data_IF_092576677108
#
_entry.id   IF_092576677108
#
_cell.length_a   1.000
_cell.length_b   1.000
_cell.length_c   1.000
_cell.angle_alpha   90.00
_cell.angle_beta   90.00
_cell.angle_gamma   90.00
#
_symmetry.space_group_name_H-M   'P 1'
#
loop_
_entity.id
_entity.type
_entity.pdbx_description
1 polymer ?
#
# COMPACT_ATOMS: atom_id res chain seq x y z
N UNK A 1 36.21 -29.20 21.48
CA UNK A 1 35.83 -29.94 20.12
C UNK A 1 35.57 -28.89 19.49
N UNK A 2 36.05 -28.13 18.53
CA UNK A 2 36.36 -26.40 18.01
C UNK A 2 35.15 -27.03 16.76
N UNK A 3 33.87 -26.17 16.95
CA UNK A 3 32.67 -26.07 16.26
C UNK A 3 33.54 -25.29 14.67
N UNK A 4 33.72 -26.26 13.59
CA UNK A 4 34.26 -25.74 12.56
C UNK A 4 32.97 -24.79 11.73
N UNK A 5 32.91 -23.48 12.10
CA UNK A 5 31.94 -22.84 11.77
C UNK A 5 32.11 -22.18 10.07
N UNK A 6 31.18 -22.98 9.16
CA UNK A 6 31.17 -22.56 8.14
C UNK A 6 30.97 -21.52 7.14
N UNK A 7 31.80 -20.71 6.52
CA UNK A 7 31.90 -19.24 5.53
C UNK A 7 31.93 -18.22 6.90
N UNK A 8 33.15 -18.48 7.81
CA UNK A 8 33.92 -17.07 8.81
C UNK A 8 34.85 -16.89 7.55
N UNK A 9 35.01 -15.37 7.55
CA UNK A 9 36.25 -15.04 7.26
C UNK A 9 36.78 -13.96 8.21
N UNK A 10 37.78 -14.37 8.73
CA UNK A 10 38.75 -13.26 9.73
C UNK A 10 39.52 -12.95 8.55
N UNK A 11 39.98 -11.45 9.84
CA UNK A 11 40.53 -10.29 9.17
C UNK A 11 41.72 -10.30 10.34
N UNK A 12 43.08 -9.34 9.68
CA UNK A 12 43.91 -9.32 10.50
C UNK A 12 43.64 -8.44 11.38
N UNK A 13 42.58 -7.70 11.77
CA UNK A 13 42.48 -6.89 12.36
C UNK A 13 41.70 -8.04 13.83
N UNK A 14 41.43 -9.07 13.67
CA UNK A 14 40.48 -9.99 14.45
C UNK A 14 39.04 -9.85 14.53
N UNK A 15 38.35 -8.91 13.32
CA UNK A 15 37.36 -9.27 13.47
C UNK A 15 37.04 -10.29 12.35
N UNK A 16 35.95 -10.89 12.65
CA UNK A 16 35.11 -11.47 11.76
C UNK A 16 34.03 -11.25 10.72
N UNK A 17 33.66 -11.95 9.33
CA UNK A 17 32.61 -11.49 8.62
C UNK A 17 32.59 -12.96 8.33
N UNK A 18 30.98 -12.91 8.40
CA UNK A 18 30.18 -14.28 7.43
C UNK A 18 30.01 -13.49 5.91
N UNK A 19 30.14 -14.54 5.07
CA UNK A 19 30.49 -14.77 3.80
C UNK A 19 30.23 -15.87 2.94
N UNK A 20 29.36 -15.88 2.16
CA UNK A 20 28.56 -17.20 1.43
C UNK A 20 28.01 -16.48 0.11
N UNK A 21 28.55 -16.99 -0.75
CA UNK A 21 28.04 -16.77 -2.26
C UNK A 21 26.81 -17.44 -2.79
N UNK A 22 25.96 -16.79 -3.59
CA UNK A 22 24.94 -17.48 -4.08
C UNK A 22 25.51 -18.48 -5.20
N UNK A 23 25.02 -19.45 -5.67
CA UNK A 23 25.23 -20.33 -6.93
C UNK A 23 25.22 -19.35 -8.20
N UNK A 24 25.80 -19.23 -9.15
CA UNK A 24 25.71 -18.56 -10.26
C UNK A 24 23.86 -18.57 -10.73
N UNK A 25 23.86 -19.85 -10.83
CA UNK A 25 22.57 -19.57 -11.27
C UNK A 25 21.44 -19.00 -10.53
N UNK A 26 21.17 -18.79 -9.45
CA UNK A 26 20.51 -18.26 -8.38
C UNK A 26 20.76 -16.23 -8.75
N UNK A 27 22.04 -16.26 -8.97
CA UNK A 27 22.23 -15.06 -8.15
C UNK A 27 21.03 -13.62 -9.58
N UNK A 28 20.55 -14.12 -10.27
CA UNK A 28 19.43 -13.38 -11.38
C UNK A 28 18.36 -13.45 -10.79
N UNK A 29 18.13 -14.18 -9.98
CA UNK A 29 16.77 -14.36 -9.14
C UNK A 29 16.84 -13.81 -7.31
N UNK A 30 17.96 -13.47 -6.97
CA UNK A 30 18.07 -13.02 -5.89
C UNK A 30 17.78 -11.68 -5.50
N UNK A 31 16.73 -11.15 -4.93
CA UNK A 31 16.53 -9.72 -4.64
C UNK A 31 17.46 -8.93 -4.58
N UNK A 32 17.55 -7.74 -5.37
CA UNK A 32 18.63 -6.43 -5.48
C UNK A 32 20.01 -7.16 -6.34
N UNK A 33 19.93 -8.41 -6.92
CA UNK A 33 21.06 -9.26 -7.56
C UNK A 33 22.28 -9.39 -6.34
N UNK A 34 22.19 -9.52 -5.60
CA UNK A 34 23.04 -9.78 -4.47
C UNK A 34 23.55 -11.57 -5.08
N UNK A 35 25.16 -11.17 -5.32
CA UNK A 35 26.29 -12.06 -5.43
C UNK A 35 26.20 -12.72 -4.24
N UNK A 36 26.38 -12.42 -2.98
CA UNK A 36 26.59 -12.95 -1.48
C UNK A 36 25.70 -12.41 -0.82
N UNK A 37 25.92 -12.90 0.81
CA UNK A 37 25.20 -12.43 2.15
C UNK A 37 26.60 -12.33 2.84
N UNK A 38 26.71 -10.93 2.91
CA UNK A 38 27.74 -10.43 3.90
C UNK A 38 27.93 -9.69 4.87
N UNK A 39 27.63 -10.60 6.34
CA UNK A 39 27.32 -9.44 7.87
C UNK A 39 28.92 -9.89 8.93
N UNK A 40 28.86 -8.34 9.29
CA UNK A 40 30.23 -8.17 10.33
C UNK A 40 29.24 -9.30 11.51
N UNK A 41 30.60 -10.14 11.86
CA UNK A 41 29.86 -10.65 13.16
C UNK A 41 30.85 -10.42 14.57
N UNK A 42 31.49 -9.10 14.30
CA UNK A 42 32.33 -8.70 15.55
C UNK A 42 33.45 -9.75 15.38
N UNK A 43 34.12 -9.97 16.73
CA UNK A 43 35.14 -10.51 17.07
C UNK A 43 34.85 -12.02 17.60
N UNK A 44 35.58 -13.36 17.67
CA UNK A 44 34.66 -14.50 17.81
C UNK A 44 34.49 -14.27 19.35
N UNK A 45 35.21 -13.56 20.48
CA UNK A 45 35.08 -13.48 21.33
C UNK A 45 33.97 -12.15 21.67
N UNK A 46 33.13 -12.24 21.17
CA UNK A 46 32.24 -11.36 21.31
C UNK A 46 30.89 -12.35 21.72
N UNK A 47 29.96 -12.09 22.67
CA UNK A 47 28.95 -12.73 23.70
C UNK A 47 27.57 -12.70 22.07
N UNK A 48 28.07 -11.75 21.25
CA UNK A 48 26.47 -11.81 20.02
C UNK A 48 27.02 -12.56 18.84
N UNK A 49 28.39 -13.30 18.64
CA UNK A 49 28.94 -13.86 17.44
C UNK A 49 28.15 -14.82 16.92
N UNK A 50 27.49 -15.50 17.70
CA UNK A 50 27.06 -16.68 17.33
C UNK A 50 25.63 -16.61 17.14
N UNK A 51 24.87 -15.35 17.93
CA UNK A 51 23.94 -15.37 17.76
C UNK A 51 23.97 -14.51 16.00
N UNK A 52 24.68 -13.45 15.81
CA UNK A 52 25.06 -12.69 14.84
C UNK A 52 25.33 -13.66 13.55
N UNK A 53 26.17 -14.45 13.44
CA UNK A 53 26.17 -15.81 12.74
C UNK A 53 25.07 -16.57 12.35
N UNK A 54 24.18 -17.02 13.06
CA UNK A 54 22.75 -17.72 12.92
C UNK A 54 22.12 -16.52 11.92
N UNK A 55 22.11 -15.46 12.69
CA UNK A 55 20.76 -15.13 11.92
C UNK A 55 21.36 -14.46 10.18
N UNK A 56 22.76 -14.11 9.99
CA UNK A 56 23.62 -14.22 8.61
C UNK A 56 23.28 -15.87 7.89
N UNK A 57 23.41 -16.56 8.40
CA UNK A 57 22.96 -17.70 7.93
C UNK A 57 21.63 -18.51 7.48
N UNK A 58 20.53 -18.06 8.10
CA UNK A 58 19.07 -17.73 8.11
C UNK A 58 18.95 -16.98 6.85
N UNK A 59 19.29 -15.72 7.25
CA UNK A 59 19.29 -14.97 6.44
C UNK A 59 19.87 -15.30 4.52
N UNK A 60 20.78 -15.76 4.40
CA UNK A 60 21.37 -16.43 3.50
C UNK A 60 20.33 -17.77 2.82
N UNK A 61 19.59 -18.31 3.69
CA UNK A 61 19.22 -19.44 3.56
C UNK A 61 17.52 -19.03 2.90
N UNK A 62 16.79 -17.66 3.79
CA UNK A 62 15.85 -17.03 3.41
C UNK A 62 15.89 -16.76 1.77
N UNK A 63 17.26 -15.81 1.37
CA UNK A 63 17.16 -15.24 0.36
C UNK A 63 17.70 -16.88 -0.72
N UNK A 64 18.33 -17.57 -0.90
CA UNK A 64 18.48 -18.67 -1.95
C UNK A 64 17.37 -19.44 -1.87
N UNK A 65 16.44 -19.51 -0.75
CA UNK A 65 14.35 -20.37 -0.91
C UNK A 65 14.04 -19.53 -2.03
N UNK A 66 13.67 -18.16 -1.53
CA UNK A 66 13.39 -17.38 -2.76
C UNK A 66 13.55 -17.09 -4.11
N UNK A 67 14.91 -17.44 -4.18
CA UNK A 67 15.78 -17.03 -5.49
C UNK A 67 15.03 -18.51 -6.29
N UNK A 68 15.49 -19.73 -5.23
CA UNK A 68 14.83 -20.82 -5.87
C UNK A 68 13.42 -20.82 -6.58
N UNK A 69 12.50 -20.98 -5.40
CA UNK A 69 11.21 -20.37 -5.65
C UNK A 69 11.11 -19.24 -7.17
N UNK A 70 11.79 -18.10 -7.16
CA UNK A 70 11.21 -17.48 -7.97
C UNK A 70 12.13 -18.29 -9.66
N UNK A 71 13.05 -18.73 -9.48
CA UNK A 71 13.95 -19.58 -10.84
C UNK A 71 12.83 -20.50 -11.06
N UNK A 72 12.40 -21.15 -10.55
CA UNK A 72 11.33 -22.40 -10.44
C UNK A 72 9.78 -21.95 -11.33
N UNK A 73 9.99 -20.39 -10.73
CA UNK A 73 8.13 -19.85 -10.78
C UNK A 73 7.42 -20.53 -9.92
N UNK A 74 7.91 -20.56 -8.97
CA UNK A 74 6.63 -21.11 -7.70
C UNK A 74 6.40 -20.48 -6.93
N UNK A 75 5.51 -19.51 -7.13
CA UNK A 75 4.85 -18.07 -6.92
C UNK A 75 3.95 -18.37 -5.87
N UNK A 76 3.62 -17.73 -4.35
CA UNK A 76 3.53 -17.84 -3.45
C UNK A 76 1.97 -16.70 -3.51
N UNK A 77 0.62 -17.24 -3.76
CA UNK A 77 -0.47 -16.40 -3.51
C UNK A 77 -1.04 -16.35 -2.17
N UNK A 78 -1.04 -14.41 -2.47
CA UNK A 78 -1.31 -13.61 -1.85
C UNK A 78 -2.67 -13.61 -1.56
N UNK A 79 -3.57 -14.69 -0.89
CA UNK A 79 -4.56 -14.70 -0.31
C UNK A 79 -4.92 -13.59 1.10
N UNK A 80 -6.21 -13.29 0.91
CA UNK A 80 -6.71 -12.52 1.71
C UNK A 80 -6.29 -12.25 3.37
N UNK A 81 -6.59 -13.79 4.14
CA UNK A 81 -5.92 -14.25 5.53
C UNK A 81 -4.40 -14.02 5.46
N UNK A 82 -3.20 -14.30 4.27
CA UNK A 82 -1.93 -13.53 3.97
C UNK A 82 -2.04 -12.02 4.20
N UNK A 83 -2.61 -11.61 3.48
CA UNK A 83 -2.67 -10.16 3.28
C UNK A 83 -3.01 -9.41 4.83
N UNK A 84 -4.06 -10.24 5.29
CA UNK A 84 -4.66 -9.70 6.80
C UNK A 84 -3.14 -9.62 7.91
N UNK A 85 -2.63 -10.86 7.40
CA UNK A 85 -1.13 -11.40 8.80
C UNK A 85 -0.52 -10.68 8.33
N UNK A 86 -0.07 -10.29 6.77
CA UNK A 86 1.15 -9.15 6.94
C UNK A 86 0.68 -7.82 6.90
N UNK A 87 -0.74 -7.02 7.08
CA UNK A 87 -0.95 -6.19 7.59
C UNK A 87 -0.80 -6.07 8.84
N UNK A 88 -1.38 -7.11 9.76
CA UNK A 88 -1.25 -6.66 10.89
C UNK A 88 0.47 -6.88 11.62
N UNK A 89 0.81 -7.62 10.96
CA UNK A 89 2.67 -7.61 11.41
C UNK A 89 3.09 -6.62 11.17
N UNK A 90 2.95 -5.61 10.43
CA UNK A 90 3.32 -4.62 9.95
C UNK A 90 3.03 -3.52 11.31
N UNK A 91 1.66 -3.57 11.33
CA UNK A 91 1.65 -2.89 12.57
C UNK A 91 2.16 -2.95 13.94
N UNK A 92 2.31 -4.18 14.17
CA UNK A 92 3.09 -5.13 15.29
C UNK A 92 4.37 -3.94 15.19
N UNK A 93 5.21 -4.46 14.21
CA UNK A 93 6.74 -4.03 13.78
C UNK A 93 6.88 -2.28 14.10
N UNK A 94 5.61 -1.56 13.64
CA UNK A 94 5.84 -0.27 13.76
C UNK A 94 5.63 0.19 15.07
N UNK A 95 4.83 -0.63 16.01
CA UNK A 95 4.85 0.45 17.02
C UNK A 95 5.81 -0.66 18.18
N UNK A 96 6.20 -1.54 17.57
CA UNK A 96 7.68 -2.11 18.47
C UNK A 96 8.89 -0.97 18.43
N UNK A 97 8.83 -0.65 16.98
CA UNK A 97 9.86 0.17 16.39
C UNK A 97 9.75 1.88 17.14
N UNK A 98 8.51 2.12 17.52
CA UNK A 98 8.26 3.41 17.97
C UNK A 98 8.32 3.23 19.85
N UNK A 99 8.16 1.95 20.24
CA UNK A 99 8.36 1.61 21.79
C UNK A 99 10.03 1.67 21.73
N UNK A 100 10.54 1.17 21.21
CA UNK A 100 12.17 0.89 21.14
C UNK A 100 12.81 2.47 21.02
N UNK A 101 12.24 3.28 19.92
CA UNK A 101 12.64 4.17 19.60
C UNK A 101 12.56 5.54 20.72
N UNK A 102 11.41 5.28 21.51
CA UNK A 102 10.91 6.28 22.77
C UNK A 102 12.29 6.02 23.91
N UNK A 103 12.66 4.59 23.59
CA UNK A 103 13.72 4.46 25.19
C UNK A 103 14.91 4.53 24.83
N UNK A 104 15.43 5.04 23.29
CA UNK A 104 16.69 4.64 22.83
C UNK A 104 17.79 5.80 23.81
N UNK A 105 18.75 5.25 24.21
CA UNK A 105 19.20 6.51 25.07
C UNK A 105 20.64 6.88 23.92
N UNK A 106 21.12 5.84 22.99
CA UNK A 106 22.38 6.30 22.27
C UNK A 106 21.86 6.93 20.94
N UNK A 107 20.51 7.26 20.85
CA UNK A 107 20.03 8.58 19.74
C UNK A 107 20.00 9.48 20.59
N UNK A 108 19.30 9.63 21.76
CA UNK A 108 19.49 10.40 22.70
C UNK A 108 21.26 11.70 22.80
N UNK A 109 22.04 10.62 23.05
CA UNK A 109 23.43 10.73 23.11
C UNK A 109 24.27 10.97 21.72
N UNK A 110 23.78 10.42 21.03
CA UNK A 110 24.23 10.78 19.59
C UNK A 110 23.70 12.45 19.29
N UNK A 111 23.04 13.24 19.07
CA UNK A 111 22.05 14.07 19.22
C UNK A 111 22.74 15.33 19.98
N UNK A 112 23.00 15.18 21.29
CA UNK A 112 24.07 15.88 21.91
C UNK A 112 25.29 16.07 21.65
N UNK A 113 25.98 15.32 21.32
CA UNK A 113 26.87 15.29 20.65
C UNK A 113 27.58 15.70 19.65
N UNK A 114 25.93 15.56 18.27
CA UNK A 114 25.80 16.22 17.22
C UNK A 114 25.40 18.15 17.52
N UNK A 115 24.70 17.85 18.54
CA UNK A 115 24.69 19.44 18.75
C UNK A 115 25.54 20.13 18.88
N UNK A 116 27.02 19.80 20.20
CA UNK A 116 28.08 20.62 20.77
C UNK A 116 29.00 20.49 19.19
N UNK A 117 28.58 19.49 18.43
CA UNK A 117 29.99 19.97 16.73
C UNK A 117 29.15 20.79 16.72
N UNK A 118 27.99 20.99 16.58
CA UNK A 118 27.79 22.39 15.29
C UNK A 118 28.19 23.49 16.23
N UNK A 119 27.91 23.61 17.39
CA UNK A 119 28.08 24.78 18.11
C UNK A 119 29.85 24.87 18.37
N UNK A 120 30.38 23.83 18.32
CA UNK A 120 31.78 24.81 18.18
C UNK A 120 32.55 24.91 16.63
N UNK A 121 31.53 24.39 15.80
CA UNK A 121 31.53 24.78 14.45
C UNK A 121 30.92 25.91 14.00
N UNK A 122 30.47 27.00 14.97
CA UNK A 122 29.89 28.15 14.40
C UNK A 122 28.66 28.10 13.78
N UNK A 123 27.83 26.89 14.03
CA UNK A 123 26.78 26.17 12.71
C UNK A 123 25.70 25.93 13.33
N UNK A 124 25.17 26.20 14.48
CA UNK A 124 24.10 26.09 15.66
C UNK A 124 23.01 26.97 15.43
N UNK A 125 23.42 27.51 14.48
CA UNK A 125 21.67 28.73 14.26
C UNK A 125 21.46 27.89 12.92
N UNK A 126 21.89 26.61 12.44
CA UNK A 126 20.97 25.76 11.47
C UNK A 126 20.38 24.47 12.00
N UNK A 127 20.28 24.47 13.44
CA UNK A 127 19.75 23.26 14.02
C UNK A 127 18.43 24.21 13.96
N UNK A 128 16.91 22.84 13.67
CA UNK A 128 15.78 23.00 14.06
C UNK A 128 15.34 22.79 15.14
N UNK A 129 16.21 21.89 16.23
CA UNK A 129 16.18 21.42 17.13
C UNK A 129 17.18 22.41 18.56
N UNK A 130 16.67 22.34 19.76
CA UNK A 130 17.21 22.44 20.80
C UNK A 130 17.94 20.62 21.45
N UNK A 131 19.37 20.97 21.63
CA UNK A 131 19.76 20.09 22.53
C UNK A 131 19.13 19.40 23.23
N UNK A 132 18.79 20.10 24.36
CA UNK A 132 17.99 20.15 25.75
C UNK A 132 16.76 19.80 25.67
N UNK A 133 16.39 19.84 25.08
CA UNK A 133 14.48 19.42 24.69
C UNK A 133 14.10 18.23 25.00
N UNK A 134 13.89 17.85 25.94
CA UNK A 134 13.24 16.80 26.83
C UNK A 134 11.99 16.05 25.69
N UNK A 135 11.18 16.94 24.88
CA UNK A 135 10.09 16.37 23.93
C UNK A 135 10.41 16.71 22.99
N UNK A 136 11.38 16.74 21.74
CA UNK A 136 12.20 16.38 21.02
C UNK A 136 11.60 15.82 20.13
N UNK A 137 12.28 14.11 20.48
CA UNK A 137 11.73 12.63 20.08
C UNK A 137 10.36 12.49 20.02
N UNK A 138 9.25 13.08 20.69
CA UNK A 138 7.86 13.05 20.92
C UNK A 138 7.47 14.46 19.89
N UNK A 139 7.89 15.57 19.47
CA UNK A 139 7.66 16.59 18.51
C UNK A 139 8.06 16.06 17.25
N UNK A 140 9.19 15.28 17.04
CA UNK A 140 9.48 14.99 15.70
C UNK A 140 8.71 13.67 15.45
N UNK A 141 8.39 12.64 15.99
CA UNK A 141 7.60 11.57 15.83
C UNK A 141 6.05 12.05 15.75
N UNK A 142 5.41 12.87 16.56
CA UNK A 142 4.09 13.63 15.94
C UNK A 142 3.89 14.10 14.85
N UNK A 143 4.89 15.06 14.44
CA UNK A 143 5.23 15.96 13.10
C UNK A 143 4.98 14.30 11.93
N UNK A 144 6.35 13.65 12.10
CA UNK A 144 6.51 12.74 11.35
C UNK A 144 4.89 12.14 11.76
N UNK A 145 4.42 11.64 12.01
CA UNK A 145 3.15 10.22 12.40
C UNK A 145 1.52 11.21 12.04
N UNK A 146 1.43 12.76 12.29
CA UNK A 146 0.50 13.62 11.66
C UNK A 146 0.54 13.73 9.67
N UNK A 147 1.72 14.18 9.48
CA UNK A 147 1.67 13.76 8.15
C UNK A 147 1.32 12.79 7.39
N UNK A 148 2.12 11.83 7.81
CA UNK A 148 2.01 10.02 7.45
C UNK A 148 0.27 9.89 7.31
N UNK A 149 -0.19 10.00 8.40
CA UNK A 149 -1.77 10.10 8.57
C UNK A 149 -2.60 10.65 7.73
N UNK A 150 -2.06 12.09 7.70
CA UNK A 150 -3.17 13.01 6.75
C UNK A 150 -2.91 12.25 5.27
N UNK A 151 -1.62 12.41 4.90
CA UNK A 151 -1.52 11.77 3.50
C UNK A 151 -2.28 10.41 3.37
N UNK A 152 -2.01 9.62 4.03
CA UNK A 152 -2.52 8.30 3.87
C UNK A 152 -4.35 7.85 3.49
N UNK A 153 -4.54 8.47 4.64
CA UNK A 153 -6.05 9.07 4.60
C UNK A 153 -6.36 10.07 3.30
N UNK A 154 -5.96 10.68 2.97
CA UNK A 154 -6.09 11.75 1.71
C UNK A 154 -6.02 10.67 0.62
N UNK A 155 -5.21 9.90 0.50
CA UNK A 155 -5.24 8.71 -0.58
C UNK A 155 -6.37 8.06 -0.51
N UNK A 156 -6.69 7.08 0.69
CA UNK A 156 -7.72 6.46 1.07
C UNK A 156 -9.24 7.09 0.62
N UNK A 157 -9.31 8.16 1.05
CA UNK A 157 -10.40 8.87 0.30
C UNK A 157 -11.23 9.76 -0.66
N UNK A 158 -9.48 9.82 -1.49
CA UNK A 158 -10.02 9.97 -2.94
C UNK A 158 -10.29 8.58 -3.33
N UNK A 159 -9.77 7.27 -3.30
CA UNK A 159 -9.57 6.49 -4.00
C UNK A 159 -8.65 5.88 -4.62
N UNK A 160 -7.22 6.85 -4.44
CA UNK A 160 -6.00 6.75 -5.43
C UNK A 160 -5.22 5.67 -5.16
N UNK A 161 -5.68 4.48 -5.63
CA UNK A 161 -5.23 3.07 -5.33
C UNK A 161 -3.41 3.23 -6.05
N UNK A 162 -3.33 4.58 -7.38
CA UNK A 162 -1.88 4.45 -7.98
C UNK A 162 -1.03 5.01 -7.15
N UNK A 163 -1.80 6.27 -6.22
CA UNK A 163 -1.18 7.21 -5.21
C UNK A 163 -0.50 5.93 -4.22
N UNK A 164 -1.43 4.88 -3.83
CA UNK A 164 -1.36 4.02 -2.53
C UNK A 164 -0.47 3.69 -2.58
N UNK A 165 -0.02 2.85 -4.15
CA UNK A 165 0.83 1.36 -4.56
C UNK A 165 1.87 2.27 -5.00
N UNK A 166 2.51 3.35 -5.16
CA UNK A 166 3.90 4.17 -5.42
C UNK A 166 4.49 4.85 -4.27
N UNK A 167 3.35 4.47 -3.26
CA UNK A 167 3.69 5.35 -1.75
C UNK A 167 3.95 3.98 -1.03
N UNK A 168 3.71 2.63 -1.13
CA UNK A 168 4.24 1.49 -0.20
C UNK A 168 4.49 0.30 -0.77
N UNK A 169 4.77 0.60 -1.85
CA UNK A 169 5.16 -0.68 -3.34
C UNK A 169 6.51 -0.96 -2.45
N UNK A 170 7.19 -0.56 -1.68
CA UNK A 170 8.66 -0.46 -1.28
C UNK A 170 8.84 -1.41 0.14
N UNK A 171 7.44 -0.66 0.73
CA UNK A 171 7.06 -1.55 2.20
C UNK A 171 6.60 -2.52 1.96
N UNK A 172 6.12 -2.86 0.67
CA UNK A 172 5.32 -4.21 0.87
C UNK A 172 6.44 -5.24 0.14
N UNK A 173 7.77 -4.71 -0.70
CA UNK A 173 8.51 -5.63 -1.54
C UNK A 173 9.56 -6.48 -0.23
N UNK A 174 9.70 -5.32 1.01
CA UNK A 174 10.63 -5.72 1.65
C UNK A 174 9.60 -6.41 3.02
N UNK A 175 8.28 -6.14 3.13
CA UNK A 175 7.98 -7.38 3.97
C UNK A 175 7.86 -8.78 3.55
N UNK A 176 7.46 -8.86 2.03
CA UNK A 176 7.06 -9.33 1.64
C UNK A 176 8.60 -10.56 1.73
N UNK A 177 9.49 -9.89 1.08
CA UNK A 177 10.91 -10.62 1.63
C UNK A 177 11.21 -10.99 3.09
N UNK A 178 10.80 -10.01 3.89
CA UNK A 178 11.40 -10.28 5.07
C UNK A 178 10.26 -12.09 5.54
N UNK A 179 9.58 -12.13 5.28
CA UNK A 179 8.80 -13.20 5.78
C UNK A 179 9.02 -14.18 4.48
N UNK A 180 9.18 -13.87 3.28
CA UNK A 180 9.82 -15.08 2.55
C UNK A 180 8.83 -15.78 1.30
N UNK A 181 7.91 -14.56 0.97
CA UNK A 181 7.35 -14.65 -0.08
C UNK A 181 7.46 -13.91 -1.26
N UNK A 182 6.92 -15.31 -2.57
CA UNK A 182 7.49 -14.45 -3.62
C UNK A 182 6.21 -14.37 -4.71
N UNK A 183 6.12 -13.89 -5.01
CA UNK A 183 4.92 -13.15 -5.86
C UNK A 183 5.41 -13.02 -7.30
N UNK A 184 4.43 -13.76 -7.89
CA UNK A 184 4.34 -13.33 -9.44
C UNK A 184 4.61 -12.01 -9.56
N UNK A 185 5.44 -11.63 -10.74
CA UNK A 185 5.42 -10.29 -11.31
C UNK A 185 4.04 -9.85 -12.04
N UNK A 186 3.06 -10.60 -13.20
CA UNK A 186 1.79 -10.95 -13.77
C UNK A 186 0.92 -10.41 -12.52
N UNK A 187 1.20 -11.16 -11.57
CA UNK A 187 -0.26 -10.82 -10.45
C UNK A 187 -0.13 -9.16 -9.45
N UNK A 188 -0.40 -8.40 -10.69
CA UNK A 188 -0.01 -6.59 -10.23
C UNK A 188 -1.52 -6.81 -9.21
N UNK A 189 -2.74 -7.55 -9.41
CA UNK A 189 -3.80 -7.04 -8.10
C UNK A 189 -3.46 -7.73 -6.68
N UNK A 190 -2.48 -8.87 -6.64
CA UNK A 190 -2.04 -9.09 -5.41
C UNK A 190 -1.49 -7.79 -4.41
N UNK A 191 -0.59 -7.60 -5.09
CA UNK A 191 0.41 -6.29 -4.78
C UNK A 191 -1.08 -5.00 -4.70
N UNK A 192 -1.35 -5.02 -5.49
CA UNK A 192 -2.13 -3.94 -5.45
C UNK A 192 -3.64 -4.04 -3.88
N UNK A 193 -3.84 -5.03 -3.65
CA UNK A 193 -4.30 -5.38 -2.76
C UNK A 193 -3.67 -5.55 -1.15
N UNK A 194 -2.52 -6.12 -1.34
CA UNK A 194 -1.31 -5.52 -0.48
C UNK A 194 -1.24 -4.26 0.08
N UNK A 195 -0.99 -3.47 -0.75
CA UNK A 195 -0.51 -2.12 -0.77
C UNK A 195 -1.87 -0.72 -0.07
N UNK A 196 -2.81 -1.73 -0.49
CA UNK A 196 -4.26 -1.02 0.02
C UNK A 196 -4.22 -1.29 1.74
N UNK A 197 -3.73 -2.37 1.95
CA UNK A 197 -4.24 -3.01 3.34
C UNK A 197 -3.04 -2.58 4.38
N UNK A 198 -1.87 -2.39 3.62
CA UNK A 198 -0.65 -1.63 4.26
C UNK A 198 -1.07 -0.12 4.33
N UNK A 199 -2.08 0.73 3.47
CA UNK A 199 -2.37 1.60 3.51
C UNK A 199 -3.47 1.81 5.03
N UNK A 200 -4.11 1.15 5.28
CA UNK A 200 -5.65 0.95 6.49
C UNK A 200 -4.16 0.74 7.87
N UNK A 201 -3.77 -0.38 7.40
CA UNK A 201 -2.48 -0.92 8.75
C UNK A 201 -1.44 0.46 9.24
N UNK A 202 -0.69 1.38 8.17
CA UNK A 202 -0.51 3.05 8.18
C UNK A 202 -1.17 3.65 8.97
N UNK A 203 -2.04 3.95 8.86
CA UNK A 203 -3.05 4.55 9.43
C UNK A 203 -3.65 3.95 11.07
N UNK A 204 -3.89 3.17 11.08
CA UNK A 204 -3.60 2.75 12.24
C UNK A 204 -2.61 2.59 12.88
N UNK A 205 -1.16 2.33 12.70
CA UNK A 205 -0.35 2.06 13.22
C UNK A 205 -0.02 4.05 13.96
N UNK A 206 0.18 4.98 12.73
CA UNK A 206 0.13 6.79 12.73
C UNK A 206 -1.22 6.65 14.36
N UNK A 207 -2.09 6.65 14.00
CA UNK A 207 -3.08 6.85 15.09
C UNK A 207 -2.88 6.80 16.62
N UNK A 208 -2.31 5.00 16.65
CA UNK A 208 -1.87 4.70 17.80
C UNK A 208 -0.48 5.37 18.27
N UNK A 209 0.32 5.44 17.11
CA UNK A 209 1.86 6.48 17.54
C UNK A 209 0.89 7.71 18.32
N UNK A 210 0.31 8.51 17.65
CA UNK A 210 -0.27 9.76 17.88
C UNK A 210 -0.88 9.65 19.82
N UNK A 211 -1.59 8.65 19.92
CA UNK A 211 -2.49 8.56 21.06
C UNK A 211 -1.62 8.22 22.05
N UNK A 212 -0.58 7.19 22.33
CA UNK A 212 0.99 7.10 22.55
C UNK A 212 1.55 8.29 23.09
N UNK A 213 1.87 9.56 22.03
CA UNK A 213 2.13 10.92 22.23
C UNK A 213 1.51 11.58 22.95
N UNK A 214 -0.04 11.61 22.95
CA UNK A 214 -1.64 12.18 24.07
C UNK A 214 -1.19 11.68 25.37
N UNK A 215 -0.29 10.49 25.63
CA UNK A 215 -0.60 9.90 27.05
C UNK A 215 -0.75 8.68 27.05
N UNK A 216 -1.96 8.44 26.01
CA UNK A 216 -3.02 7.09 26.16
C UNK A 216 -2.08 5.69 26.21
N UNK A 217 -2.85 4.73 27.22
CA UNK A 217 -1.79 3.63 27.23
C UNK A 217 -2.36 2.53 25.54
N UNK A 218 -1.59 2.52 24.76
CA UNK A 218 -1.23 2.16 23.56
C UNK A 218 -0.43 1.09 23.71
N UNK A 219 -0.51 -0.56 24.19
CA UNK A 219 0.15 -1.43 23.70
C UNK A 219 0.49 -1.74 22.68
N UNK A 220 1.58 -2.50 22.48
CA UNK A 220 2.68 -2.82 21.10
C UNK A 220 1.72 -4.41 21.35
N UNK A 221 1.22 -4.49 20.13
CA UNK A 221 0.84 -5.76 19.81
C UNK A 221 1.43 -7.20 19.39
N UNK A 222 1.24 -8.23 19.83
CA UNK A 222 1.94 -9.40 20.22
C UNK A 222 2.30 -9.59 18.61
N UNK A 223 3.17 -9.91 18.08
CA UNK A 223 3.55 -10.42 15.94
C UNK A 223 1.83 -11.75 16.51
N UNK A 224 1.05 -11.10 15.24
CA UNK A 224 -0.06 -12.22 14.74
C UNK A 224 1.17 -13.47 14.45
N UNK A 225 0.32 -14.75 14.80
CA UNK A 225 0.74 -15.80 14.21
C UNK A 225 0.40 -15.94 12.09
N UNK A 226 1.77 -16.69 12.19
CA UNK A 226 1.31 -16.70 10.62
C UNK A 226 0.40 -17.49 10.45
N UNK A 227 -0.75 -17.44 9.27
CA UNK A 227 -1.51 -18.23 9.32
C UNK A 227 -0.75 -19.65 8.43
N UNK A 228 -0.48 -20.52 9.59
CA UNK A 228 -0.12 -22.09 8.53
C UNK A 228 -0.76 -22.31 7.17
N UNK A 229 0.28 -22.60 6.66
CA UNK A 229 -0.45 -22.60 4.97
C UNK A 229 -1.04 -23.92 5.21
N UNK A 230 -2.75 -23.57 5.67
CA UNK A 230 -3.42 -25.12 5.63
C UNK A 230 -3.05 -25.71 4.67
N UNK A 231 -2.18 -26.93 4.92
CA UNK A 231 -1.89 -27.59 3.67
C UNK A 231 -2.69 -27.90 2.69
N UNK A 232 -2.44 -27.71 1.66
CA UNK A 232 -3.84 -27.54 0.51
C UNK A 232 -4.20 -28.85 1.26
N UNK A 233 -5.75 -29.08 1.47
CA UNK A 233 -6.99 -29.98 1.58
C UNK A 233 -6.56 -29.70 0.03
N UNK A 234 -6.01 -30.48 -0.80
CA UNK A 234 -5.15 -30.45 -2.12
C UNK A 234 -6.40 -30.05 -3.03
N UNK A 235 -6.16 -28.87 -3.84
CA UNK A 235 -6.73 -28.04 -3.95
C UNK A 235 -8.15 -28.55 -5.28
N UNK A 236 -8.93 -28.90 -4.54
CA UNK A 236 -10.09 -30.23 -4.90
C UNK A 236 -9.90 -29.58 -6.52
N UNK A 237 -9.22 -30.16 -7.52
CA UNK A 237 -9.02 -29.56 -8.39
C UNK A 237 -10.66 -28.61 -9.01
N UNK A 238 -10.38 -26.97 -8.87
CA UNK A 238 -11.91 -26.43 -8.98
C UNK A 238 -12.36 -27.33 -9.91
N UNK A 239 -13.73 -27.63 -8.94
CA UNK A 239 -14.74 -28.98 -9.93
C UNK A 239 -14.76 -28.07 -11.41
N UNK A 240 -14.60 -28.70 -12.42
CA UNK A 240 -14.63 -27.64 -13.49
C UNK A 240 -16.18 -27.75 -13.68
N UNK A 241 -15.60 -26.09 -14.03
CA UNK A 241 -17.11 -25.24 -14.12
C UNK A 241 -17.51 -25.44 -15.36
N UNK A 242 -18.39 -26.11 -16.30
CA UNK A 242 -18.41 -25.91 -17.82
C UNK A 242 -19.45 -24.48 -17.73
N UNK A 243 -19.24 -23.80 -18.51
CA UNK A 243 -19.36 -23.08 -19.41
C UNK A 243 -20.66 -23.12 -20.21
N UNK A 244 -20.91 -24.44 -20.53
CA UNK A 244 -21.81 -24.58 -21.29
C UNK A 244 -23.08 -25.15 -20.03
N UNK A 245 -22.79 -26.00 -19.32
CA UNK A 245 -23.57 -26.84 -18.19
C UNK A 245 -24.05 -25.61 -17.47
N UNK A 246 -23.44 -24.28 -17.18
CA UNK A 246 -23.85 -23.08 -16.57
C UNK A 246 -25.11 -22.08 -17.15
N UNK A 247 -24.43 -22.11 -18.26
CA UNK A 247 -25.57 -21.53 -19.16
C UNK A 247 -27.04 -22.36 -19.30
N UNK A 248 -26.57 -24.14 -19.42
CA UNK A 248 -28.27 -24.67 -19.89
C UNK A 248 -29.19 -24.50 -18.36
N UNK A 249 -27.94 -24.40 -17.21
CA UNK A 249 -28.59 -23.95 -15.90
C UNK A 249 -29.26 -23.02 -15.59
N UNK A 250 -29.00 -21.70 -16.44
CA UNK A 250 -29.69 -20.12 -16.14
C UNK A 250 -30.71 -20.70 -16.97
N UNK A 251 -30.51 -21.36 -18.16
CA UNK A 251 -31.43 -21.55 -19.30
C UNK A 251 -32.94 -22.66 -18.85
N UNK A 252 -32.58 -22.87 -18.16
CA UNK A 252 -33.74 -23.97 -17.43
C UNK A 252 -34.66 -23.33 -16.38
N UNK A 253 -34.93 -21.58 -16.46
CA UNK A 253 -35.50 -21.48 -15.72
C UNK A 253 -36.80 -20.58 -16.71
N UNK A 254 -37.87 -20.67 -15.99
CA UNK A 254 -39.40 -20.54 -17.08
C UNK A 254 -38.96 -19.17 -17.84
N UNK A 255 -38.29 -18.39 -17.45
CA UNK A 255 -38.78 -17.25 -18.05
C UNK A 255 -37.69 -16.96 -19.20
N UNK A 256 -37.05 -18.15 -20.05
CA UNK A 256 -36.16 -17.75 -21.11
C UNK A 256 -37.11 -18.50 -22.14
N UNK A 257 -37.22 -17.85 -23.04
CA UNK A 257 -37.79 -18.36 -24.67
C UNK A 257 -37.45 -19.55 -25.20
N UNK A 258 -37.48 -20.19 -26.12
CA UNK A 258 -36.96 -21.42 -26.66
C UNK A 258 -35.67 -20.96 -28.06
N UNK A 259 -36.21 -19.91 -28.67
CA UNK A 259 -35.27 -19.05 -29.25
C UNK A 259 -34.51 -18.08 -29.08
N UNK A 260 -34.29 -17.65 -28.13
CA UNK A 260 -33.66 -17.14 -27.12
C UNK A 260 -32.78 -17.53 -26.39
N UNK A 261 -33.21 -19.00 -25.66
CA UNK A 261 -32.31 -19.91 -25.58
C UNK A 261 -31.07 -20.11 -26.52
N UNK A 262 -31.84 -20.92 -27.78
CA UNK A 262 -30.81 -21.43 -28.77
C UNK A 262 -29.65 -20.69 -29.49
N UNK A 263 -30.28 -18.67 -29.48
CA UNK A 263 -29.49 -18.00 -30.08
C UNK A 263 -28.65 -17.58 -28.93
N UNK A 264 -28.75 -17.60 -27.73
CA UNK A 264 -27.67 -17.68 -26.30
C UNK A 264 -26.34 -18.60 -26.29
N UNK A 265 -27.03 -19.25 -26.51
CA UNK A 265 -26.39 -21.10 -26.57
C UNK A 265 -25.10 -20.65 -27.31
N UNK A 266 -25.53 -19.86 -28.66
CA UNK A 266 -24.63 -20.29 -29.84
C UNK A 266 -23.44 -19.34 -29.72
N UNK A 267 -24.10 -18.27 -28.73
CA UNK A 267 -23.06 -17.18 -28.40
C UNK A 267 -21.93 -17.64 -27.62
N UNK A 268 -22.11 -18.69 -26.09
CA UNK A 268 -21.44 -19.31 -25.38
C UNK A 268 -20.67 -20.13 -25.87
N UNK A 269 -21.42 -20.86 -26.61
CA UNK A 269 -20.40 -22.06 -27.48
C UNK A 269 -19.30 -21.31 -28.35
N UNK A 270 -19.85 -20.22 -28.94
CA UNK A 270 -18.55 -19.84 -29.68
C UNK A 270 -17.23 -18.58 -28.78
N UNK A 271 -18.10 -18.83 -27.57
CA UNK A 271 -17.10 -17.91 -26.62
C UNK A 271 -16.12 -19.13 -26.21
N UNK A 272 -16.47 -20.34 -25.90
CA UNK A 272 -16.10 -22.24 -25.71
C UNK A 272 -15.05 -22.26 -26.84
N UNK A 273 -15.48 -22.18 -27.86
CA UNK A 273 -14.62 -22.40 -29.39
C UNK A 273 -13.45 -21.84 -28.87
N UNK A 274 -13.33 -20.58 -28.91
CA UNK A 274 -12.67 -19.14 -28.86
C UNK A 274 -11.04 -19.39 -27.84
N UNK A 275 -11.83 -19.67 -27.26
CA UNK A 275 -11.00 -19.98 -25.87
C UNK A 275 -10.39 -21.27 -26.01
N UNK A 276 -10.74 -22.31 -26.41
CA UNK A 276 -9.89 -23.82 -26.63
C UNK A 276 -10.28 -24.43 -25.21
N UNK A 277 -11.12 -23.78 -24.04
CA UNK A 277 -11.79 -24.60 -23.07
C UNK A 277 -13.26 -24.63 -22.72
N UNK A 278 -13.82 -25.05 -21.83
CA UNK A 278 -15.28 -25.02 -21.64
C UNK A 278 -15.37 -24.57 -19.76
N UNK A 279 -13.89 -23.90 -19.06
CA UNK A 279 -13.76 -24.03 -17.78
C UNK A 279 -13.83 -22.37 -17.56
N UNK A 280 -15.28 -21.92 -17.00
CA UNK A 280 -15.53 -21.16 -16.36
C UNK A 280 -14.84 -20.42 -15.55
N UNK A 281 -14.04 -21.01 -14.65
CA UNK A 281 -13.27 -20.69 -13.45
C UNK A 281 -11.64 -20.39 -13.94
N UNK A 282 -11.39 -20.45 -15.27
CA UNK A 282 -10.47 -20.08 -15.97
C UNK A 282 -10.58 -18.72 -16.85
N UNK A 283 -11.94 -18.36 -16.85
CA UNK A 283 -12.37 -17.46 -17.80
C UNK A 283 -11.67 -15.88 -16.76
N UNK A 284 -11.30 -14.80 -17.55
CA UNK A 284 -10.60 -13.66 -17.04
C UNK A 284 -11.17 -12.38 -17.72
N UNK A 285 -11.16 -11.53 -16.91
CA UNK A 285 -11.70 -10.01 -18.16
C UNK A 285 -11.44 -9.73 -18.97
N UNK A 286 -9.77 -10.04 -18.65
CA UNK A 286 -8.85 -9.67 -20.41
C UNK A 286 -9.32 -10.79 -21.38
N UNK A 287 -9.85 -12.01 -21.11
CA UNK A 287 -10.03 -12.94 -22.30
C UNK A 287 -11.28 -12.30 -22.68
N UNK A 288 -12.48 -11.74 -21.94
CA UNK A 288 -13.86 -10.98 -22.89
C UNK A 288 -13.46 -10.12 -23.45
N UNK A 289 -12.44 -8.88 -22.92
CA UNK A 289 -12.00 -8.13 -23.57
C UNK A 289 -11.82 -8.37 -24.70
N UNK A 290 -10.45 -9.64 -25.12
CA UNK A 290 -9.81 -9.92 -26.33
C UNK A 290 -11.01 -10.86 -26.90
N UNK A 291 -11.62 -11.73 -26.57
CA UNK A 291 -13.21 -11.86 -27.47
C UNK A 291 -13.72 -11.00 -27.83
N UNK A 292 -14.39 -9.76 -26.90
CA UNK A 292 -14.80 -8.30 -28.10
C UNK A 292 -14.44 -7.92 -28.86
N UNK A 293 -12.89 -7.99 -28.92
CA UNK A 293 -12.14 -7.37 -30.24
C UNK A 293 -12.06 -8.37 -31.03
N UNK A 294 -11.91 -9.37 -30.80
CA UNK A 294 -12.02 -10.43 -32.19
C UNK A 294 -13.00 -10.57 -32.69
N UNK A 295 -14.28 -10.52 -32.11
CA UNK A 295 -15.40 -10.34 -32.83
C UNK A 295 -16.13 -9.09 -33.57
N UNK A 296 -15.15 -7.74 -33.53
CA UNK A 296 -15.24 -6.53 -33.95
C UNK A 296 -14.67 -6.36 -35.15
N UNK A 297 -13.41 -7.26 -35.37
CA UNK A 297 -12.41 -7.85 -36.25
C UNK A 297 -13.04 -8.73 -37.37
N UNK A 298 -13.79 -9.52 -37.19
CA UNK A 298 -14.68 -10.63 -37.51
C UNK A 298 -16.09 -10.14 -38.71
N UNK A 299 -15.61 -10.48 -39.73
CA UNK A 299 -16.03 -10.35 -41.12
C UNK A 299 -17.27 -11.25 -40.91
N UNK A 300 -18.62 -10.69 -40.92
CA UNK A 300 -19.64 -11.45 -40.74
C UNK A 300 -20.66 -12.55 -42.76
N UNK A 301 -21.08 -13.04 -42.67
CA UNK A 301 -21.52 -13.99 -44.11
C UNK A 301 -21.61 -12.79 -45.17
N UNK A 302 -21.94 -11.72 -44.86
CA UNK A 302 -22.43 -10.37 -45.79
C UNK A 302 -20.99 -9.82 -46.03
N UNK A 303 -19.99 -9.56 -45.74
CA UNK A 303 -18.43 -9.44 -46.29
C UNK A 303 -18.38 -8.34 -45.28
N UNK A 304 -19.19 -7.37 -44.25
CA UNK A 304 -19.04 -6.57 -43.35
C UNK A 304 -18.66 -7.00 -42.11
N UNK A 305 -18.12 -6.18 -41.58
CA UNK A 305 -17.66 -6.25 -39.96
C UNK A 305 -18.63 -6.25 -39.27
N UNK A 306 -18.72 -7.05 -38.03
CA UNK A 306 -20.51 -7.02 -37.20
C UNK A 306 -20.24 -5.76 -36.40
N UNK A 307 -21.58 -5.68 -36.49
CA UNK A 307 -21.78 -4.38 -35.79
C UNK A 307 -21.77 -4.26 -34.01
N UNK A 308 -21.41 -3.30 -33.66
CA UNK A 308 -20.86 -2.72 -32.20
C UNK A 308 -22.14 -3.01 -31.10
N UNK A 309 -22.71 -2.88 -32.02
CA UNK A 309 -24.02 -2.95 -30.64
C UNK A 309 -24.89 -4.38 -30.60
N UNK A 310 -24.71 -5.18 -31.67
CA UNK A 310 -24.61 -6.22 -31.76
C UNK A 310 -23.52 -7.65 -30.51
N UNK A 311 -22.69 -7.12 -30.73
CA UNK A 311 -21.39 -7.52 -30.02
C UNK A 311 -21.41 -7.32 -28.38
N UNK A 312 -22.00 -6.12 -28.31
CA UNK A 312 -22.13 -5.08 -26.64
C UNK A 312 -23.64 -6.14 -26.12
N UNK A 313 -24.67 -6.14 -27.08
CA UNK A 313 -25.79 -6.12 -26.33
C UNK A 313 -26.39 -8.04 -26.51
N UNK A 314 -25.55 -8.29 -27.17
CA UNK A 314 -25.94 -10.13 -27.54
C UNK A 314 -25.22 -10.91 -26.98
N UNK A 315 -23.74 -10.85 -27.91
CA UNK A 315 -22.54 -11.42 -27.26
C UNK A 315 -21.87 -11.39 -25.76
N UNK A 316 -21.68 -10.31 -25.24
CA UNK A 316 -21.56 -10.35 -24.00
C UNK A 316 -22.51 -10.24 -23.02
N UNK A 317 -23.33 -9.49 -23.17
CA UNK A 317 -24.62 -9.47 -22.34
C UNK A 317 -24.86 -11.32 -21.78
N UNK A 318 -25.31 -12.22 -22.86
CA UNK A 318 -25.16 -13.42 -22.69
C UNK A 318 -24.61 -14.01 -21.23
N UNK A 319 -23.12 -13.82 -22.11
CA UNK A 319 -22.15 -14.73 -21.08
C UNK A 319 -22.46 -13.84 -19.76
N UNK A 320 -22.49 -12.47 -19.67
CA UNK A 320 -22.15 -11.71 -18.56
C UNK A 320 -23.90 -11.92 -17.44
N UNK A 321 -25.07 -12.62 -18.54
CA UNK A 321 -26.32 -12.63 -17.59
C UNK A 321 -25.69 -14.06 -16.83
N UNK A 322 -25.43 -15.31 -18.03
CA UNK A 322 -25.12 -16.80 -17.45
C UNK A 322 -24.14 -16.49 -16.33
N UNK A 323 -22.90 -15.65 -16.51
CA UNK A 323 -21.97 -15.59 -15.25
C UNK A 323 -22.73 -14.95 -13.76
N UNK A 324 -23.45 -14.09 -13.97
CA UNK A 324 -23.47 -13.55 -12.76
C UNK A 324 -24.94 -14.70 -12.53
N UNK A 325 -25.96 -14.90 -12.92
CA UNK A 325 -26.74 -16.33 -12.46
C UNK A 325 -26.02 -17.56 -11.56
N UNK A 326 -24.73 -18.00 -12.61
CA UNK A 326 -23.80 -18.84 -11.43
C UNK A 326 -22.93 -18.10 -9.95
N UNK A 327 -23.26 -17.03 -10.19
CA UNK A 327 -22.35 -16.50 -8.88
C UNK A 327 -23.97 -16.30 -7.59
N UNK A 328 -24.87 -16.11 -8.21
CA UNK A 328 -26.23 -16.44 -7.39
C UNK A 328 -26.87 -17.19 -7.03
N UNK A 329 -26.60 -18.74 -7.57
CA UNK A 329 -27.11 -19.74 -7.33
C UNK A 329 -26.27 -20.03 -6.24
N UNK A 330 -24.60 -20.24 -6.62
CA UNK A 330 -23.46 -20.42 -5.85
C UNK A 330 -23.38 -19.57 -3.95
N UNK A 331 -24.23 -18.53 -4.51
CA UNK A 331 -24.38 -17.74 -2.64
C UNK A 331 -25.87 -18.30 -2.38
N UNK A 332 -26.45 -19.09 -3.06
CA UNK A 332 -27.86 -19.68 -2.59
C UNK A 332 -27.52 -20.89 -2.30
N UNK A 333 -26.90 -21.59 -2.73
CA UNK A 333 -26.55 -23.27 -2.35
C UNK A 333 -26.03 -22.81 -0.53
N UNK A 334 -25.16 -21.42 -0.26
CA UNK A 334 -24.67 -21.71 0.96
C UNK A 334 -25.76 -21.68 1.77
N UNK A 335 -25.45 -22.73 3.23
CA UNK A 335 -26.35 -22.29 4.15
C UNK A 335 -26.33 -20.80 4.63
N UNK A 336 -27.91 -20.55 4.44
CA UNK A 336 -28.32 -19.25 4.92
C UNK A 336 -28.17 -19.61 6.44
N UNK A 337 -27.23 -18.68 7.28
CA UNK A 337 -26.79 -18.22 8.75
C UNK A 337 -28.61 -17.82 9.19
N UNK A 338 -28.91 -18.89 10.36
CA UNK A 338 -30.37 -18.32 10.52
C UNK A 338 -29.52 -17.53 11.52
N UNK A 339 -30.04 -16.46 11.90
CA UNK A 339 -29.62 -15.36 12.51
C UNK A 339 -31.62 -14.57 12.60
N UNK A 340 -31.84 -13.75 13.73
CA UNK A 340 -33.04 -13.58 13.49
C UNK A 340 -33.65 -12.31 13.02
N UNK A 341 -33.77 -11.88 11.85
CA UNK A 341 -34.29 -10.82 11.08
C UNK A 341 -35.25 -10.14 11.57
N UNK A 342 -35.49 -9.40 12.04
CA UNK A 342 -36.47 -8.40 12.71
C UNK A 342 -37.29 -8.10 11.42
N UNK A 343 -38.85 -8.53 10.95
CA UNK A 343 -39.75 -7.90 10.38
C UNK A 343 -40.15 -6.69 10.57
N UNK A 344 -40.04 -5.93 9.38
CA UNK A 344 -40.48 -4.60 9.31
C UNK A 344 -41.70 -4.75 8.83
N UNK A 345 -42.66 -3.85 8.82
CA UNK A 345 -44.41 -4.47 8.05
C UNK A 345 -44.77 -3.32 6.65
N UNK A 346 -44.83 -3.88 5.76
CA UNK A 346 -45.04 -2.95 4.25
C UNK A 346 -46.04 -1.73 4.29
N UNK A 347 -45.73 -1.50 3.49
CA UNK A 347 -46.84 -0.50 2.00
C UNK A 347 -46.38 0.84 2.19
N UNK A 348 -46.09 1.38 1.58
CA UNK A 348 -46.87 2.81 0.51
C UNK A 348 -46.34 2.71 -1.01
N UNK A 349 -46.82 2.01 -1.92
CA UNK A 349 -46.66 2.62 -3.33
C UNK A 349 -47.25 4.00 -3.42
N UNK A 350 -46.17 5.15 -3.95
CA UNK A 350 -46.52 6.39 -5.14
C UNK A 350 -46.25 6.48 -6.25
N UNK A 351 -46.69 6.75 -7.10
CA UNK A 351 -45.91 6.89 -8.28
C UNK A 351 -45.56 7.83 -8.72
N UNK A 352 -44.73 8.36 -10.21
CA UNK A 352 -44.75 9.51 -10.95
C UNK A 352 -42.87 9.34 -11.29
N UNK A 353 -42.29 9.60 -12.23
CA UNK A 353 -41.58 9.80 -12.97
C UNK A 353 -40.26 7.94 -13.22
N UNK A 354 -40.89 7.45 -14.60
CA UNK A 354 -40.25 6.20 -15.10
C UNK A 354 -38.76 7.04 -15.93
N UNK A 355 -37.94 6.09 -16.22
CA UNK A 355 -36.87 6.75 -17.01
C UNK A 355 -35.71 6.17 -16.71
N UNK A 356 -35.09 4.83 -17.50
CA UNK A 356 -33.63 4.18 -17.65
C UNK A 356 -32.42 4.57 -16.31
N UNK A 357 -31.96 3.32 -15.43
CA UNK A 357 -30.97 3.44 -15.37
C UNK A 357 -29.97 2.61 -15.86
N UNK A 358 -29.34 3.71 -17.14
CA UNK A 358 -28.23 3.36 -17.85
C UNK A 358 -26.58 3.14 -16.72
N UNK A 359 -26.30 2.43 -16.50
CA UNK A 359 -24.79 2.12 -16.22
C UNK A 359 -23.88 1.11 -17.21
N UNK A 360 -23.75 1.60 -18.26
CA UNK A 360 -22.53 1.65 -18.99
C UNK A 360 -21.70 2.97 -18.99
N UNK A 361 -20.53 3.02 -18.72
CA UNK A 361 -19.73 4.06 -18.91
C UNK A 361 -18.54 3.45 -17.77
N UNK A 362 -17.91 3.33 -18.45
CA UNK A 362 -16.01 3.46 -17.85
C UNK A 362 -15.53 2.83 -18.88
N UNK A 363 -15.06 3.23 -20.24
CA UNK A 363 -14.28 3.11 -21.47
C UNK A 363 -14.42 4.41 -22.34
N UNK A 364 -14.03 5.07 -21.87
CA UNK A 364 -13.36 6.49 -22.89
C UNK A 364 -13.01 7.57 -21.98
N UNK A 365 -11.58 7.68 -21.54
CA UNK A 365 -10.72 8.59 -20.70
C UNK A 365 -9.77 8.54 -21.01
N UNK A 366 -8.93 8.00 -22.14
CA UNK A 366 -7.71 7.33 -23.05
C UNK A 366 -7.70 8.69 -24.16
N UNK A 367 -6.47 8.58 -24.08
CA UNK A 367 -6.17 9.82 -25.16
C UNK A 367 -6.27 11.40 -24.97
N UNK A 368 -6.00 12.24 -24.28
CA UNK A 368 -5.28 13.54 -24.95
C UNK A 368 -4.22 13.98 -23.85
N UNK A 369 -2.86 14.08 -24.15
CA UNK A 369 -1.64 15.16 -23.54
C UNK A 369 -0.20 14.01 -23.35
N UNK A 370 0.05 13.39 -24.40
CA UNK A 370 1.91 13.63 -24.57
C UNK A 370 2.12 14.96 -24.63
N UNK A 371 2.78 15.70 -23.58
CA UNK A 371 3.81 16.50 -23.95
C UNK A 371 4.42 16.68 -22.46
N UNK A 372 5.48 15.88 -22.09
CA UNK A 372 7.00 16.15 -21.43
C UNK A 372 7.59 17.35 -21.94
N UNK A 373 8.48 18.14 -21.56
CA UNK A 373 9.64 17.64 -21.63
C UNK A 373 10.28 17.63 -19.96
N UNK A 374 11.31 16.77 -19.78
CA UNK A 374 11.95 16.54 -18.83
C UNK A 374 13.15 17.47 -18.35
N UNK A 375 12.95 17.60 -17.03
CA UNK A 375 14.43 17.49 -16.43
C UNK A 375 15.97 19.13 -16.54
N UNK A 376 15.48 19.41 -15.47
CA UNK A 376 17.16 19.98 -14.95
C UNK A 376 17.90 19.12 -14.88
N UNK A 377 19.05 19.31 -15.29
CA UNK A 377 20.27 18.77 -14.95
C UNK A 377 20.91 20.12 -14.09
N UNK A 378 21.44 19.84 -13.37
CA UNK A 378 22.47 21.09 -12.92
C UNK A 378 23.37 21.50 -13.88
N UNK A 379 23.57 22.89 -14.58
CA UNK A 379 24.61 23.30 -15.22
C UNK A 379 25.60 23.96 -14.70
N UNK A 380 26.78 23.27 -14.67
CA UNK A 380 27.62 24.37 -14.43
C UNK A 380 28.20 25.25 -14.76
N UNK A 381 27.87 26.50 -14.35
CA UNK A 381 28.24 28.10 -15.31
C UNK A 381 29.78 27.80 -15.48
N UNK A 382 30.76 28.33 -16.54
CA UNK A 382 31.69 28.93 -16.32
C UNK A 382 31.86 30.03 -16.52
N UNK A 383 32.99 30.47 -16.11
CA UNK A 383 33.68 31.46 -14.94
C UNK A 383 33.77 32.65 -16.31
N UNK A 384 33.95 33.75 -15.80
CA UNK A 384 33.68 35.05 -16.74
C UNK A 384 35.02 35.49 -17.38
N UNK A 385 36.24 34.11 -17.39
CA UNK A 385 36.90 34.43 -18.09
C UNK A 385 37.10 33.48 -19.59
N UNK A 386 35.58 32.63 -19.65
CA UNK A 386 35.85 31.86 -20.98
C UNK A 386 34.73 32.30 -22.02
N UNK A 387 34.28 33.36 -21.73
CA UNK A 387 33.03 34.26 -23.24
C UNK A 387 33.90 35.46 -23.74
N UNK A 388 35.16 34.83 -24.16
CA UNK A 388 36.20 36.25 -24.72
C UNK A 388 36.50 35.78 -26.29
N UNK A 389 36.26 34.47 -26.33
CA UNK A 389 36.55 33.14 -27.84
C UNK A 389 34.98 32.98 -28.75
N UNK A 390 34.17 33.40 -28.38
CA UNK A 390 33.15 32.97 -29.18
C UNK A 390 32.23 34.41 -30.00
N UNK A 391 32.68 34.82 -31.19
CA UNK A 391 32.44 36.10 -31.62
C UNK A 391 30.90 36.02 -32.05
N UNK A 392 29.75 36.52 -31.27
CA UNK A 392 28.37 36.61 -31.23
C UNK A 392 28.12 38.21 -31.06
N UNK A 393 27.18 38.30 -32.52
CA UNK A 393 27.02 40.13 -32.79
C UNK A 393 26.06 39.63 -32.08
N UNK A 394 25.47 40.92 -31.72
CA UNK A 394 24.54 41.71 -30.67
C UNK A 394 23.01 41.74 -31.45
N UNK A 395 22.24 41.33 -30.95
CA UNK A 395 20.52 41.76 -31.48
C UNK A 395 19.66 42.10 -30.11
N UNK A 396 19.48 43.51 -30.27
CA UNK A 396 18.83 44.29 -29.41
C UNK A 396 17.53 43.84 -29.11
N UNK A 397 17.22 43.00 -27.79
CA UNK A 397 15.69 43.61 -27.49
C UNK A 397 15.28 44.80 -26.21
N UNK A 398 14.37 45.22 -26.32
CA UNK A 398 14.13 46.72 -25.69
C UNK A 398 13.07 46.37 -24.63
N UNK A 399 13.39 46.50 -23.52
CA UNK A 399 12.38 46.83 -22.25
C UNK A 399 10.97 46.55 -22.13
N UNK A 400 10.46 45.92 -21.05
CA UNK A 400 8.94 46.57 -20.45
C UNK A 400 9.40 46.26 -19.34
N UNK A 401 9.87 47.64 -18.00
CA UNK A 401 10.27 47.38 -16.84
C UNK A 401 8.68 48.19 -15.93
N UNK A 402 8.60 47.40 -15.29
CA UNK A 402 7.35 47.93 -14.19
C UNK A 402 7.90 48.04 -12.71
N UNK A 403 7.93 49.00 -12.28
CA UNK A 403 8.43 49.09 -10.72
C UNK A 403 7.67 48.98 -9.39
N UNK A 404 8.35 48.53 -8.89
CA UNK A 404 7.46 48.83 -7.17
C UNK A 404 8.20 48.16 -6.31
N UNK A 405 9.38 48.53 -5.32
CA UNK A 405 9.66 49.61 -4.74
C UNK A 405 9.24 49.00 -3.02
N UNK A 406 10.13 49.17 -2.65
CA UNK A 406 10.41 48.46 -1.18
C UNK A 406 9.89 50.00 -0.01
N UNK A 407 9.07 49.19 0.88
CA UNK A 407 8.84 50.37 2.42
C UNK A 407 9.37 49.77 3.58
N UNK A 408 10.10 50.53 4.47
CA UNK A 408 10.14 50.62 5.37
C UNK A 408 8.87 50.87 5.89
N UNK A 409 8.95 50.44 7.38
CA UNK A 409 8.24 51.02 8.67
C UNK A 409 9.30 51.47 9.84
N UNK A 410 9.25 52.64 10.36
CA UNK A 410 10.27 52.64 11.42
C UNK A 410 8.85 52.46 13.00
N UNK A 411 9.68 52.32 14.12
CA UNK A 411 9.22 52.32 15.14
C UNK A 411 8.36 53.87 15.83
N UNK A 412 7.40 53.67 16.62
CA UNK A 412 7.33 54.45 17.47
C UNK A 412 6.91 53.70 19.09
N UNK A 413 7.65 54.54 19.64
CA UNK A 413 7.33 53.75 21.65
C UNK A 413 6.44 55.01 22.09
N UNK A 414 5.19 54.80 22.82
CA UNK A 414 4.62 55.69 23.84
C UNK A 414 4.17 54.60 25.25
N UNK A 415 5.27 54.88 26.12
CA UNK A 415 4.34 54.18 27.52
C UNK A 415 3.72 55.35 28.29
N UNK A 416 3.04 55.49 29.71
CA UNK A 416 2.06 54.53 30.27
C UNK A 416 1.03 55.43 30.90
N UNK A 417 0.42 54.60 31.35
CA UNK A 417 -0.76 55.58 32.54
C UNK A 417 -1.51 54.43 33.56
N UNK A 418 -0.77 54.17 34.86
CA UNK A 418 -1.51 54.60 35.99
C UNK A 418 -2.91 53.49 36.55
N UNK A 419 -2.62 52.63 37.49
CA UNK A 419 -4.09 51.87 38.38
C UNK A 419 -4.85 52.74 39.23
N UNK A 420 -5.74 52.67 39.40
CA UNK A 420 -5.83 52.55 41.20
C UNK A 420 -6.91 50.96 41.34
N UNK A 421 -6.11 50.46 42.30
CA UNK A 421 -6.80 50.15 43.71
C UNK A 421 -8.51 49.85 43.95
N UNK A 422 -8.92 48.28 44.73
CA UNK A 422 -8.75 47.65 45.78
C UNK A 422 -9.85 47.37 46.85
N UNK A 423 -10.60 46.72 46.84
CA UNK A 423 -11.48 46.45 48.20
C UNK A 423 -11.75 45.01 48.15
N UNK A 424 -11.08 43.72 48.97
CA UNK A 424 -11.55 43.40 50.09
C UNK A 424 -13.40 42.90 50.54
N UNK A 425 -13.46 41.81 50.81
CA UNK A 425 -13.21 40.64 51.76
C UNK A 425 -14.96 40.01 51.64
N UNK A 426 -14.98 39.42 52.84
CA UNK A 426 -14.33 38.24 53.06
C UNK A 426 -14.79 36.75 52.77
N UNK A 427 -14.34 36.00 54.21
CA UNK A 427 -14.92 34.52 54.51
C UNK A 427 -15.57 33.92 55.01
N UNK A 428 -16.15 32.72 54.88
CA UNK A 428 -16.76 32.06 56.10
C UNK A 428 -17.04 30.38 55.15
N UNK A 429 -16.12 29.44 55.56
CA UNK A 429 -16.52 28.36 56.51
C UNK A 429 -18.13 27.60 56.79
N UNK A 430 -17.38 26.49 56.21
CA UNK A 430 -18.36 24.92 56.54
C UNK A 430 -19.54 24.85 57.29
N UNK A 431 -20.17 23.43 57.36
CA UNK A 431 -21.64 23.15 56.64
C UNK A 431 -22.16 22.22 57.91
N UNK A 432 -23.00 20.93 58.60
CA UNK A 432 -24.08 20.26 56.74
C UNK A 432 -25.03 19.88 57.60
N UNK A 433 -25.77 19.06 56.60
CA UNK A 433 -27.05 18.66 57.10
C UNK A 433 -27.55 17.37 56.38
N UNK A 434 -28.05 15.98 56.76
CA UNK A 434 -27.75 14.86 56.09
C UNK A 434 -29.36 14.71 56.31
N UNK A 435 -29.58 14.10 55.64
CA UNK A 435 -30.78 12.76 55.92
C UNK A 435 -31.47 12.32 54.20
N UNK A 436 -31.53 11.12 53.65
CA UNK A 436 -32.10 9.64 53.86
C UNK A 436 -33.43 9.50 52.69
N UNK A 437 -33.39 8.51 52.09
CA UNK A 437 -33.98 6.78 52.09
C UNK A 437 -35.78 7.47 51.52
N UNK A 438 -36.16 7.14 50.62
CA UNK A 438 -36.45 5.93 49.84
C UNK A 438 -36.60 5.47 48.48
N UNK A 439 -36.47 4.57 47.97
CA UNK A 439 -36.81 3.24 47.53
C UNK A 439 -38.67 3.82 46.88
N UNK A 440 -38.79 3.73 45.64
CA UNK A 440 -39.34 3.14 45.32
C UNK A 440 -38.98 2.68 43.71
#
# INVERSE_FOLDING_TARGET
MGLVLRYIVEHASGRCDYRRYFPTALVPFVPGELKLVKRSLGKVDDPDFDRLHREAAREYERLAKMAQKARDKAYDALDAPTIAWLAETFVAEELEADEEARWDTEERELYRRTAKDLEQREAAATASWHPDDPLRWASKTREAASWSLDHRRGLRAAGDLEGIVRSLQVEAELLLEAHGFVIAPSDVHAMQNLCRALNDASIKAAEAKLDRLDGEEVLTPATPTRPVEVADKPHTAKTKVSLMETFEGYAAKPDMTPGVRDEWRRYVARLVEWLGHDDATRLTADDLLAWKNELLSETTRTGRLRDPVTVRDKYITSVKATLNWAVQERLAALPKAEGPLSRRPGGHECPILGGKRTIQIWLLKGVLRHCQPRARIPIRFPSRRECRSAGFRAARWRCCRSSHAAGRIRHASLAPATRPRSRAGPCAVRPPCCRRQDAM
#
